data_IF_644929731805
#
_entry.id   IF_644929731805
#
_cell.length_a   1.000
_cell.length_b   1.000
_cell.length_c   1.000
_cell.angle_alpha   90.00
_cell.angle_beta   90.00
_cell.angle_gamma   90.00
#
_symmetry.space_group_name_H-M   'P 1'
#
loop_
_entity.id
_entity.type
_entity.pdbx_description
1 polymer ?
#
# COMPACT_ATOMS: atom_id res chain seq x y z
N UNK A 1 43.82 3.05 -11.57
CA UNK A 1 42.96 2.05 -10.72
C UNK A 1 42.02 2.50 -9.85
N UNK A 2 40.93 2.94 -10.33
CA UNK A 2 39.77 3.24 -9.42
C UNK A 2 38.57 2.62 -9.69
N UNK A 3 38.43 2.02 -10.82
CA UNK A 3 37.03 1.57 -11.65
C UNK A 3 36.48 -0.03 -10.66
N UNK A 4 37.66 -0.46 -9.93
CA UNK A 4 37.20 -2.08 -9.84
C UNK A 4 36.11 -1.82 -7.82
N UNK A 5 36.82 -0.80 -7.36
CA UNK A 5 36.12 -0.39 -6.07
C UNK A 5 34.72 0.20 -5.97
N UNK A 6 34.50 0.85 -7.20
CA UNK A 6 32.82 1.10 -7.43
C UNK A 6 31.85 0.34 -8.12
N UNK A 7 32.31 -0.72 -8.53
CA UNK A 7 31.69 -1.59 -9.22
C UNK A 7 31.19 -2.90 -8.18
N UNK A 8 32.21 -3.66 -7.17
CA UNK A 8 31.86 -4.18 -5.96
C UNK A 8 30.67 -3.35 -5.11
N UNK A 9 30.94 -2.09 -4.73
CA UNK A 9 30.21 -1.86 -4.23
C UNK A 9 28.64 -1.93 -4.71
N UNK A 10 28.41 -1.79 -5.61
CA UNK A 10 27.43 -1.37 -6.91
C UNK A 10 26.47 -2.98 -6.36
N UNK A 11 27.30 -4.01 -6.72
CA UNK A 11 27.06 -5.46 -6.93
C UNK A 11 26.53 -5.91 -5.47
N UNK A 12 27.11 -5.34 -3.87
CA UNK A 12 26.95 -5.61 -3.01
C UNK A 12 25.48 -5.27 -2.59
N UNK A 13 25.85 -3.50 -2.97
CA UNK A 13 24.44 -2.57 -2.92
C UNK A 13 22.82 -3.49 -3.19
N UNK A 14 23.17 -3.74 -4.56
CA UNK A 14 22.16 -4.64 -5.48
C UNK A 14 21.94 -6.11 -4.74
N UNK A 15 22.42 -6.38 -4.12
CA UNK A 15 22.28 -8.37 -3.68
C UNK A 15 21.31 -7.82 -2.23
N UNK A 16 22.06 -6.48 -1.57
CA UNK A 16 21.44 -6.24 -0.50
C UNK A 16 19.49 -5.87 -1.00
N UNK A 17 19.12 -5.11 -1.50
CA UNK A 17 18.64 -4.29 -2.33
C UNK A 17 17.43 -5.79 -2.64
N UNK A 18 17.89 -6.73 -3.20
CA UNK A 18 17.43 -8.41 -3.40
C UNK A 18 16.94 -8.92 -2.07
N UNK A 19 17.53 -8.99 -1.03
CA UNK A 19 17.56 -9.77 0.34
C UNK A 19 16.41 -8.66 1.30
N UNK A 20 16.22 -7.37 1.02
CA UNK A 20 15.04 -6.68 1.68
C UNK A 20 13.49 -6.65 0.63
N UNK A 21 14.16 -6.65 -0.47
CA UNK A 21 12.40 -6.92 -1.32
C UNK A 21 11.83 -7.91 -0.82
N UNK A 22 12.83 -9.32 -0.87
CA UNK A 22 12.13 -10.75 -0.60
C UNK A 22 11.79 -10.73 0.93
N UNK A 23 11.81 -10.02 1.81
CA UNK A 23 12.15 -10.24 3.02
C UNK A 23 10.61 -9.51 3.21
N UNK A 24 10.23 -8.15 2.63
CA UNK A 24 9.44 -7.59 2.64
C UNK A 24 8.35 -8.26 1.89
N UNK A 25 8.26 -8.55 0.53
CA UNK A 25 7.30 -9.80 0.32
C UNK A 25 6.69 -10.69 1.04
N UNK A 26 7.69 -11.76 1.48
CA UNK A 26 7.38 -12.38 2.44
C UNK A 26 6.41 -12.22 3.53
N UNK A 27 7.22 -10.90 4.05
CA UNK A 27 6.22 -10.28 5.19
C UNK A 27 4.86 -9.65 4.76
N UNK A 28 4.74 -9.20 4.03
CA UNK A 28 3.21 -8.68 3.07
C UNK A 28 2.26 -9.73 3.22
N UNK A 29 3.10 -11.34 2.42
CA UNK A 29 2.31 -12.30 2.20
C UNK A 29 2.05 -13.34 3.44
N UNK A 30 2.38 -13.35 4.92
CA UNK A 30 2.20 -14.00 6.03
C UNK A 30 1.01 -12.50 6.79
N UNK A 31 1.18 -11.65 7.02
CA UNK A 31 0.28 -10.58 6.85
C UNK A 31 -0.83 -10.84 6.48
N UNK A 32 -0.90 -10.92 4.97
CA UNK A 32 -1.89 -11.13 4.44
C UNK A 32 -2.57 -12.13 4.77
N UNK A 33 -1.74 -13.57 4.86
CA UNK A 33 -2.39 -14.77 5.26
C UNK A 33 -3.24 -14.92 6.42
N UNK A 34 -2.02 -14.32 7.58
CA UNK A 34 -3.02 -13.92 8.61
C UNK A 34 -4.48 -13.39 9.09
N UNK A 35 -4.14 -12.13 8.29
CA UNK A 35 -5.69 -11.38 8.06
C UNK A 35 -6.62 -11.77 7.25
N UNK A 36 -6.31 -12.95 6.13
CA UNK A 36 -7.63 -13.68 5.60
C UNK A 36 -8.29 -14.76 6.12
N UNK A 37 -7.50 -14.89 7.34
CA UNK A 37 -8.78 -15.71 8.25
C UNK A 37 -9.86 -14.74 9.31
N UNK A 38 -9.44 -13.54 9.37
CA UNK A 38 -10.48 -13.27 9.77
C UNK A 38 -11.38 -12.36 9.20
N UNK A 39 -10.85 -12.29 7.34
CA UNK A 39 -11.56 -11.69 6.40
C UNK A 39 -12.90 -13.14 6.00
N UNK A 40 -12.39 -14.07 6.79
CA UNK A 40 -13.04 -15.33 6.05
C UNK A 40 -13.88 -15.85 7.11
N UNK A 41 -13.93 -15.48 8.11
CA UNK A 41 -14.73 -15.73 9.63
C UNK A 41 -16.42 -15.51 9.07
N UNK A 42 -17.03 -16.44 9.48
CA UNK A 42 -18.71 -16.24 8.78
C UNK A 42 -19.09 -16.55 10.45
N UNK A 43 -19.80 -15.35 10.66
CA UNK A 43 -20.37 -15.48 11.81
C UNK A 43 -21.66 -15.98 12.02
N UNK A 44 -22.31 -16.67 11.97
CA UNK A 44 -23.37 -17.61 12.31
C UNK A 44 -24.95 -16.70 12.91
N UNK A 45 -24.46 -15.31 13.34
CA UNK A 45 -25.30 -14.25 13.99
C UNK A 45 -24.85 -12.93 12.84
N UNK A 46 -23.75 -12.91 12.55
CA UNK A 46 -23.34 -11.36 11.65
C UNK A 46 -23.31 -10.66 12.59
N UNK A 47 -22.99 -10.55 13.60
CA UNK A 47 -22.56 -9.28 14.73
C UNK A 47 -20.90 -9.37 14.81
N UNK A 48 -20.04 -9.78 13.94
CA UNK A 48 -18.63 -9.94 13.68
C UNK A 48 -18.39 -9.14 12.74
N UNK A 49 -18.17 -7.77 12.60
CA UNK A 49 -17.42 -7.05 12.08
C UNK A 49 -16.54 -6.19 12.20
N UNK A 50 -15.66 -6.27 11.99
CA UNK A 50 -14.33 -6.02 12.33
C UNK A 50 -13.81 -4.81 11.54
N UNK A 51 -13.42 -3.40 12.31
CA UNK A 51 -13.81 -2.57 11.75
C UNK A 51 -12.53 -2.40 11.21
N UNK A 52 -12.09 -1.26 10.09
CA UNK A 52 -10.95 -1.17 9.55
C UNK A 52 -9.55 -0.94 10.20
N UNK A 53 -9.69 -0.02 10.97
CA UNK A 53 -8.68 0.35 11.78
C UNK A 53 -8.42 -1.31 13.10
N UNK A 54 -9.08 -1.89 13.33
CA UNK A 54 -8.57 -3.58 14.09
C UNK A 54 -7.78 -4.29 12.67
N UNK A 55 -8.03 -4.14 11.31
CA UNK A 55 -7.81 -5.14 10.41
C UNK A 55 -6.38 -4.60 9.89
N UNK A 56 -6.35 -3.35 10.37
CA UNK A 56 -4.48 -2.38 9.83
C UNK A 56 -4.08 -3.14 10.73
N UNK A 57 -4.45 -2.65 11.88
CA UNK A 57 -3.67 -3.05 13.07
C UNK A 57 -3.39 -4.98 13.02
N UNK A 58 -4.15 -6.05 12.88
CA UNK A 58 -4.11 -6.83 12.61
C UNK A 58 -2.65 -7.43 11.36
N UNK A 59 -2.87 -6.47 10.12
CA UNK A 59 -2.11 -6.71 9.44
C UNK A 59 -0.46 -6.59 9.70
N UNK A 60 -0.54 -4.78 9.97
CA UNK A 60 0.70 -4.18 9.98
C UNK A 60 1.38 -5.29 11.65
N UNK A 61 0.83 -5.35 12.81
CA UNK A 61 1.58 -6.26 14.01
C UNK A 61 1.40 -8.07 13.31
N UNK A 62 1.24 -8.56 12.64
CA UNK A 62 1.70 -9.80 11.61
C UNK A 62 3.18 -9.18 10.84
N UNK A 63 2.66 -8.31 10.11
CA UNK A 63 3.95 -7.80 9.23
C UNK A 63 5.15 -6.98 9.94
N UNK A 64 5.21 -6.57 11.17
CA UNK A 64 6.20 -5.89 12.09
C UNK A 64 6.94 -7.24 12.45
N UNK A 65 6.15 -8.07 13.12
CA UNK A 65 6.32 -9.09 14.10
C UNK A 65 7.29 -9.53 13.13
N UNK A 66 7.07 -10.21 11.47
CA UNK A 66 7.50 -11.14 10.97
C UNK A 66 9.40 -10.37 10.23
N UNK A 67 8.89 -8.72 10.19
CA UNK A 67 10.49 -8.35 10.17
C UNK A 67 11.28 -7.94 11.50
N UNK A 68 10.84 -8.07 12.42
CA UNK A 68 11.50 -8.50 13.72
C UNK A 68 12.15 -10.11 13.74
N UNK A 69 11.61 -11.08 13.55
CA UNK A 69 11.57 -12.09 13.54
C UNK A 69 13.13 -12.37 12.22
N UNK A 70 13.09 -11.64 11.28
CA UNK A 70 14.31 -11.85 10.27
C UNK A 70 15.58 -10.86 10.60
N UNK A 71 15.21 -10.03 11.67
CA UNK A 71 16.23 -9.33 11.94
C UNK A 71 16.43 -8.17 10.76
N UNK A 72 15.13 -7.76 10.25
CA UNK A 72 15.35 -5.95 9.34
C UNK A 72 14.33 -5.34 9.55
N UNK A 73 13.94 -4.84 10.69
CA UNK A 73 12.94 -3.55 11.43
C UNK A 73 14.05 -2.71 11.56
N UNK A 74 14.98 -2.22 11.48
CA UNK A 74 15.97 -1.10 11.22
C UNK A 74 16.19 -0.80 9.79
N UNK A 75 16.01 -1.65 8.54
CA UNK A 75 16.09 -1.47 7.45
C UNK A 75 14.60 -1.90 6.67
N UNK A 76 13.42 -2.17 7.22
CA UNK A 76 11.56 -2.46 6.85
C UNK A 76 10.87 -1.83 8.12
N UNK A 77 10.81 -0.28 7.90
CA UNK A 77 10.37 0.36 9.44
C UNK A 77 8.92 0.56 8.30
N UNK A 78 7.92 0.38 9.74
CA UNK A 78 6.25 0.49 9.51
C UNK A 78 5.61 2.11 9.96
N UNK A 79 5.30 3.09 9.77
CA UNK A 79 5.13 4.19 10.47
C UNK A 79 3.44 4.59 9.90
N UNK A 80 2.95 3.71 11.18
CA UNK A 80 1.82 3.95 11.35
C UNK A 80 1.14 5.47 11.71
N UNK A 81 -0.08 5.52 11.04
CA UNK A 81 -0.59 7.37 11.11
C UNK A 81 -1.18 7.29 12.33
N UNK A 82 -1.67 8.15 12.93
CA UNK A 82 -2.23 8.56 14.10
C UNK A 82 -3.75 8.88 13.06
N UNK A 83 -4.91 8.39 13.82
CA UNK A 83 -6.10 9.09 13.25
C UNK A 83 -6.38 10.59 12.47
N UNK A 84 -5.39 11.53 13.57
CA UNK A 84 -5.28 12.76 12.98
C UNK A 84 -4.66 12.91 12.04
N UNK A 85 -2.96 12.76 11.49
CA UNK A 85 -2.40 12.20 10.59
C UNK A 85 -3.30 11.65 9.46
N UNK A 86 -3.67 10.50 9.70
CA UNK A 86 -4.17 9.78 8.32
C UNK A 86 -5.48 10.75 7.77
N UNK A 87 -6.50 11.56 8.66
CA UNK A 87 -7.24 12.10 8.29
C UNK A 87 -6.49 13.72 7.41
N UNK A 88 -5.50 13.97 7.88
CA UNK A 88 -4.92 15.11 7.19
C UNK A 88 -4.26 14.82 6.18
N UNK A 89 -3.41 13.27 5.74
CA UNK A 89 -2.73 12.93 4.87
C UNK A 89 -3.32 12.07 4.08
N UNK A 90 -4.44 11.43 4.55
CA UNK A 90 -5.19 10.67 3.63
C UNK A 90 -4.30 9.07 3.92
N UNK A 91 -3.45 9.03 4.48
CA UNK A 91 -2.31 7.88 4.66
C UNK A 91 -3.07 7.73 5.91
N UNK A 92 -2.59 6.13 5.30
CA UNK A 92 -2.79 5.47 7.49
C UNK A 92 -1.24 4.83 7.73
N UNK A 93 -0.14 4.61 6.75
CA UNK A 93 0.67 4.38 7.15
C UNK A 93 1.72 4.34 6.40
N UNK A 94 3.30 4.55 6.31
CA UNK A 94 4.14 4.33 5.29
C UNK A 94 5.15 3.34 5.62
N UNK A 95 5.82 2.34 4.86
CA UNK A 95 6.52 1.43 4.42
C UNK A 95 7.85 2.54 3.89
N UNK A 96 8.95 1.99 4.27
CA UNK A 96 9.90 2.87 3.88
C UNK A 96 11.04 1.51 4.24
N UNK A 97 11.90 1.20 3.46
CA UNK A 97 12.43 0.03 2.64
C UNK A 97 13.94 1.10 2.63
N UNK A 98 14.95 0.69 3.18
CA UNK A 98 16.35 1.27 3.67
C UNK A 98 17.68 0.28 3.21
N UNK A 99 18.58 0.88 2.39
CA UNK A 99 19.96 0.47 2.14
C UNK A 99 20.65 -0.05 3.54
N UNK A 100 21.69 -1.44 3.32
CA UNK A 100 23.01 -1.21 4.47
C UNK A 100 23.17 0.15 5.02
N UNK A 101 23.41 1.18 4.06
CA UNK A 101 24.01 2.30 4.61
C UNK A 101 22.79 3.36 4.84
N UNK A 102 21.73 3.03 5.64
CA UNK A 102 20.77 3.70 6.15
C UNK A 102 19.86 4.56 5.06
N UNK A 103 20.44 4.65 3.59
CA UNK A 103 19.61 5.56 2.61
C UNK A 103 18.18 4.83 2.39
N UNK A 104 17.60 5.72 2.34
CA UNK A 104 15.73 5.43 2.09
C UNK A 104 15.89 4.93 0.04
N UNK A 105 15.73 3.73 0.06
CA UNK A 105 15.61 3.44 -1.56
C UNK A 105 14.25 2.95 -2.14
N UNK A 106 13.00 3.29 -1.14
CA UNK A 106 12.04 3.22 -1.19
C UNK A 106 11.00 3.40 0.01
N UNK A 107 10.02 4.50 -0.59
CA UNK A 107 8.82 4.19 0.68
C UNK A 107 7.50 3.86 -0.04
N UNK A 108 6.98 3.74 0.79
CA UNK A 108 5.21 3.24 -0.01
C UNK A 108 4.57 3.93 0.78
N UNK A 109 3.75 4.90 0.60
CA UNK A 109 2.45 5.74 1.40
C UNK A 109 1.51 4.79 1.08
N UNK A 110 0.67 4.57 1.97
CA UNK A 110 -1.02 3.10 2.09
C UNK A 110 -2.00 3.73 2.85
N UNK A 111 -3.19 3.57 1.18
CA UNK A 111 -3.89 4.16 2.19
C UNK A 111 -5.19 2.53 2.14
N UNK A 112 -5.36 2.27 3.28
CA UNK A 112 -6.16 0.58 3.38
C UNK A 112 -7.49 1.23 3.28
N UNK A 113 -8.49 0.23 2.42
CA UNK A 113 -9.92 0.12 2.16
C UNK A 113 -10.94 -0.71 2.46
N UNK A 114 -12.06 -0.62 2.70
CA UNK A 114 -12.93 -1.93 2.66
C UNK A 114 -13.45 -1.41 1.66
N UNK A 115 -14.08 -2.89 0.50
CA UNK A 115 -14.54 -2.32 -0.54
C UNK A 115 -16.36 -2.24 -0.05
N UNK A 116 -16.59 -2.73 0.78
CA UNK A 116 -18.07 -2.39 0.88
C UNK A 116 -17.70 -0.78 1.11
N UNK A 117 -17.04 -0.01 2.03
CA UNK A 117 -16.70 1.45 2.01
C UNK A 117 -16.82 2.38 0.47
N UNK A 118 -16.37 1.65 -0.70
CA UNK A 118 -16.12 2.29 -1.74
C UNK A 118 -17.21 2.03 -2.57
N UNK A 119 -18.66 1.34 -1.96
CA UNK A 119 -19.43 0.74 -2.99
C UNK A 119 -20.94 1.82 -2.22
N UNK A 120 -20.58 2.22 -1.30
CA UNK A 120 -21.28 3.24 -0.34
C UNK A 120 -20.96 4.82 -0.69
N UNK A 121 -21.71 5.33 -1.64
CA UNK A 121 -21.60 6.63 -1.64
C UNK A 121 -21.67 7.27 -0.44
N UNK A 122 -20.72 8.57 -0.14
CA UNK A 122 -20.68 8.43 1.60
C UNK A 122 -21.69 9.44 1.92
N UNK A 123 -22.91 9.20 2.66
CA UNK A 123 -23.45 9.44 3.41
C UNK A 123 -23.51 10.42 4.32
N UNK A 124 -22.53 11.42 3.99
CA UNK A 124 -22.48 12.56 5.09
C UNK A 124 -20.92 12.14 5.79
N UNK A 125 -20.45 13.54 5.95
CA UNK A 125 -19.20 13.74 6.86
C UNK A 125 -19.67 12.98 8.13
N UNK A 126 -18.72 11.69 8.51
CA UNK A 126 -18.57 11.54 9.93
C UNK A 126 -18.31 12.84 10.50
N UNK A 127 -19.32 12.40 11.90
CA UNK A 127 -19.48 13.78 12.83
C UNK A 127 -17.78 14.15 13.37
N UNK A 128 -17.13 12.92 13.39
CA UNK A 128 -15.60 13.25 13.77
C UNK A 128 -14.61 14.35 12.42
N UNK A 129 -14.70 14.38 11.19
CA UNK A 129 -14.46 15.50 10.60
C UNK A 129 -15.28 16.88 10.22
N UNK A 130 -16.14 17.11 11.30
CA UNK A 130 -16.77 18.47 11.60
C UNK A 130 -15.51 19.43 12.38
N UNK A 131 -14.64 18.83 12.95
CA UNK A 131 -13.83 20.11 13.94
C UNK A 131 -12.36 19.77 13.46
N UNK A 132 -11.80 19.20 12.86
CA UNK A 132 -10.38 19.19 12.68
C UNK A 132 -9.97 19.35 11.17
N UNK A 133 -11.34 19.64 10.16
CA UNK A 133 -10.82 19.94 8.60
C UNK A 133 -11.33 20.96 7.62
N UNK A 134 -11.59 21.87 9.12
CA UNK A 134 -11.64 23.56 8.29
C UNK A 134 -10.74 24.13 7.15
N UNK A 135 -9.46 23.89 7.39
CA UNK A 135 -8.36 24.00 6.66
C UNK A 135 -8.88 22.70 5.20
N UNK A 136 -8.36 21.57 5.67
CA UNK A 136 -8.78 20.21 4.17
C UNK A 136 -9.73 19.91 3.52
N UNK A 137 -10.92 20.61 3.85
CA UNK A 137 -12.02 20.31 3.32
C UNK A 137 -12.66 19.96 1.68
N UNK A 138 -11.26 20.33 1.21
CA UNK A 138 -11.74 20.15 -0.39
C UNK A 138 -10.94 19.11 -1.09
N UNK A 139 -10.15 18.68 -0.29
CA UNK A 139 -9.11 17.11 -0.97
C UNK A 139 -9.44 15.91 -0.13
N UNK A 140 -10.23 14.67 -1.19
CA UNK A 140 -10.62 13.28 -1.19
C UNK A 140 -9.47 12.97 -0.54
N UNK A 141 -9.75 11.93 0.45
CA UNK A 141 -8.33 11.12 0.99
C UNK A 141 -7.74 10.28 -0.27
N UNK A 142 -7.68 10.17 -1.47
CA UNK A 142 -7.28 9.45 -2.83
C UNK A 142 -6.03 11.24 -3.42
N UNK A 143 -6.93 11.94 -2.97
CA UNK A 143 -5.82 13.15 -3.85
C UNK A 143 -5.29 13.80 -2.30
N UNK A 144 -5.44 13.59 -1.30
CA UNK A 144 -4.46 13.71 -0.41
C UNK A 144 -3.10 13.12 -0.86
N UNK A 145 -3.22 11.24 -0.53
CA UNK A 145 -2.55 10.88 -1.02
C UNK A 145 -1.50 10.89 -2.30
N UNK A 146 -1.84 11.30 -3.55
CA UNK A 146 -1.47 11.89 -4.48
C UNK A 146 -0.65 12.84 -4.28
N UNK A 147 -1.17 14.03 -3.44
CA UNK A 147 -0.31 14.77 -3.06
C UNK A 147 1.05 14.89 -2.13
N UNK A 148 0.49 13.26 -1.17
CA UNK A 148 1.87 13.69 -0.48
C UNK A 148 3.00 12.69 -1.25
N UNK A 149 2.54 12.02 -1.79
CA UNK A 149 3.30 11.28 -3.18
C UNK A 149 4.33 12.09 -3.77
N UNK A 150 4.08 12.77 -4.29
CA UNK A 150 4.40 13.78 -4.75
C UNK A 150 5.19 15.05 -4.03
N UNK A 151 4.76 15.48 -3.13
CA UNK A 151 5.45 16.15 -1.82
C UNK A 151 6.95 15.53 -1.28
N UNK A 152 6.69 14.33 -1.62
CA UNK A 152 7.90 13.53 -0.94
C UNK A 152 9.14 13.13 -1.77
N UNK A 153 8.74 13.09 -3.54
CA UNK A 153 9.38 12.88 -4.27
C UNK A 153 9.33 11.18 -4.72
N UNK A 154 10.47 10.55 -5.74
CA UNK A 154 10.61 10.20 -6.46
C UNK A 154 10.50 8.65 -6.06
N UNK A 155 11.24 8.59 -4.61
CA UNK A 155 11.04 7.28 -3.77
C UNK A 155 10.05 7.16 -3.26
N UNK A 156 8.67 8.13 -3.13
CA UNK A 156 7.85 7.91 -2.64
C UNK A 156 6.72 7.32 -3.62
N UNK A 157 5.83 6.21 -3.06
CA UNK A 157 4.87 5.68 -3.92
C UNK A 157 3.80 4.95 -3.36
N UNK A 158 3.03 6.00 -4.04
CA UNK A 158 1.19 5.83 -3.67
C UNK A 158 0.59 3.77 -3.23
N UNK A 159 -0.08 3.13 -2.36
CA UNK A 159 -0.51 2.18 -2.56
C UNK A 159 -1.62 1.72 -2.33
N UNK A 160 -2.60 1.74 -2.87
CA UNK A 160 -4.45 1.48 -2.04
C UNK A 160 -3.95 -0.36 -1.59
N UNK A 161 -4.51 -0.60 -0.36
CA UNK A 161 -4.98 -2.02 0.06
C UNK A 161 -6.23 -2.04 0.11
N UNK A 162 -6.61 -2.88 -0.66
CA UNK A 162 -8.21 -3.52 -0.04
C UNK A 162 -8.22 -4.90 0.19
N UNK A 163 -9.30 -4.22 1.92
CA UNK A 163 -9.40 -5.75 2.42
C UNK A 163 -10.92 -6.18 1.64
N UNK A 164 -10.77 -7.15 1.35
CA UNK A 164 -12.26 -7.97 1.29
C UNK A 164 -12.85 -7.40 -0.20
N UNK A 165 -12.61 -7.79 -1.40
CA UNK A 165 -13.88 -7.79 -2.30
C UNK A 165 -14.88 -8.69 -2.85
N UNK A 166 -16.34 -8.05 -3.62
CA UNK A 166 -16.95 -8.61 -3.66
C UNK A 166 -17.12 -10.03 -4.27
N UNK A 167 -17.80 -10.88 -4.26
CA UNK A 167 -17.81 -12.18 -4.52
C UNK A 167 -16.24 -12.84 -4.20
N UNK A 168 -15.42 -12.33 -3.56
CA UNK A 168 -14.32 -12.86 -2.99
C UNK A 168 -14.14 -12.17 -1.84
N UNK A 169 -14.31 -12.36 -0.53
CA UNK A 169 -14.75 -12.20 0.83
C UNK A 169 -13.17 -11.72 0.95
N UNK A 170 -12.25 -13.03 0.45
CA UNK A 170 -11.32 -13.44 1.18
C UNK A 170 -10.02 -12.94 0.42
N UNK A 171 -9.97 -11.97 -0.52
CA UNK A 171 -9.15 -11.27 -1.29
C UNK A 171 -8.82 -10.17 -0.23
N UNK A 172 -7.51 -9.66 -0.90
CA UNK A 172 -6.73 -8.86 -0.32
C UNK A 172 -5.90 -8.66 -1.66
N UNK A 173 -5.98 -7.20 -2.13
CA UNK A 173 -5.43 -6.75 -3.47
C UNK A 173 -4.98 -5.15 -3.16
N UNK A 174 -3.33 -5.12 -3.53
CA UNK A 174 -2.94 -3.82 -4.21
C UNK A 174 -3.01 -3.20 -5.17
N UNK A 175 -3.08 -1.49 -4.61
CA UNK A 175 -3.40 -1.11 -6.33
C UNK A 175 -2.61 -0.01 -6.02
N UNK A 176 -1.74 0.21 -7.13
CA UNK A 176 -0.38 1.54 -7.99
C UNK A 176 -1.44 2.51 -7.36
N UNK A 177 -0.56 4.31 -7.02
CA UNK A 177 -1.83 5.21 -7.30
C UNK A 177 -1.21 5.19 -8.80
N UNK A 178 -0.47 5.02 -9.30
CA UNK A 178 0.11 5.17 -11.11
C UNK A 178 -0.81 4.57 -11.99
N UNK A 179 -1.38 3.68 -11.42
CA UNK A 179 -2.27 2.78 -12.25
C UNK A 179 -4.22 3.37 -11.98
N UNK A 180 -4.13 3.82 -11.12
CA UNK A 180 -5.20 4.44 -11.19
C UNK A 180 -5.16 6.18 -12.00
N UNK A 181 -3.88 6.42 -10.99
CA UNK A 181 -3.88 7.79 -12.64
C UNK A 181 -4.14 8.10 -13.83
N UNK A 182 -3.88 6.54 -14.26
CA UNK A 182 -3.83 6.15 -15.64
C UNK A 182 -5.42 6.06 -15.87
N UNK A 183 -5.94 4.68 -15.15
CA UNK A 183 -7.40 4.82 -15.42
C UNK A 183 -8.23 6.56 -15.26
N UNK A 184 -7.79 7.24 -14.34
CA UNK A 184 -8.45 8.33 -13.97
C UNK A 184 -8.64 9.11 -15.32
N UNK A 185 -7.20 9.11 -15.65
CA UNK A 185 -7.12 9.61 -17.31
C UNK A 185 -7.85 9.17 -18.34
N UNK A 186 -7.64 7.54 -18.85
CA UNK A 186 -8.55 6.84 -19.62
C UNK A 186 -9.44 7.42 -19.58
N UNK A 187 -10.77 7.25 -18.22
CA UNK A 187 -11.89 7.54 -18.28
C UNK A 187 -12.75 8.66 -17.55
N UNK A 188 -12.18 9.48 -17.45
CA UNK A 188 -12.16 10.67 -16.80
C UNK A 188 -13.13 10.74 -15.44
N UNK A 189 -12.38 9.77 -14.56
CA UNK A 189 -12.83 9.65 -13.98
C UNK A 189 -12.64 10.23 -12.45
N UNK A 190 -13.13 10.11 -11.33
CA UNK A 190 -12.87 10.85 -9.97
C UNK A 190 -11.93 9.46 -9.31
N UNK A 191 -10.78 9.71 -8.63
CA UNK A 191 -9.95 9.18 -7.80
C UNK A 191 -11.09 7.71 -7.20
N UNK A 192 -11.86 8.26 -6.44
CA UNK A 192 -12.90 7.08 -5.54
C UNK A 192 -13.15 6.09 -6.86
N UNK A 193 -13.39 6.79 -8.11
CA UNK A 193 -14.16 5.92 -8.90
C UNK A 193 -13.26 5.36 -9.81
N UNK A 194 -12.37 5.52 -10.37
CA UNK A 194 -11.54 5.06 -11.03
C UNK A 194 -10.86 4.03 -10.15
N UNK A 195 -10.43 3.92 -8.92
CA UNK A 195 -9.70 2.86 -8.46
C UNK A 195 -11.50 1.96 -7.91
N UNK A 196 -12.03 2.20 -7.98
CA UNK A 196 -13.49 1.25 -7.94
C UNK A 196 -13.78 0.46 -9.00
N UNK A 197 -13.32 1.03 -10.11
CA UNK A 197 -13.46 0.81 -11.41
C UNK A 197 -12.44 -0.15 -11.52
N UNK A 198 -11.32 -0.02 -11.21
CA UNK A 198 -10.04 -0.77 -11.11
C UNK A 198 -10.44 -1.97 -11.06
N UNK A 199 -10.09 -1.79 -9.32
CA UNK A 199 -10.67 -3.43 -8.32
C UNK A 199 -11.58 -4.03 -8.95
N UNK A 200 -12.80 -3.69 -9.74
CA UNK A 200 -13.90 -4.56 -9.94
C UNK A 200 -13.73 -5.26 -11.59
N UNK A 201 -13.30 -4.37 -12.27
CA UNK A 201 -12.86 -4.67 -13.64
C UNK A 201 -11.15 -5.60 -13.67
N UNK A 202 -10.65 -6.15 -12.91
CA UNK A 202 -9.26 -6.55 -13.25
C UNK A 202 -9.30 -7.82 -12.64
N UNK A 203 -8.68 -8.97 -12.94
CA UNK A 203 -8.63 -10.19 -12.93
C UNK A 203 -7.26 -10.52 -12.98
N UNK A 204 -6.64 -9.76 -14.05
CA UNK A 204 -4.99 -10.24 -13.98
C UNK A 204 -4.01 -9.72 -12.39
N UNK A 205 -3.57 -10.11 -12.25
CA UNK A 205 -2.32 -9.88 -11.11
C UNK A 205 -1.35 -10.08 -11.01
N UNK A 206 -0.23 -9.38 -10.10
CA UNK A 206 0.99 -9.72 -9.83
C UNK A 206 1.53 -9.82 -8.37
N UNK A 207 2.19 -10.61 -8.01
CA UNK A 207 2.84 -11.09 -6.68
C UNK A 207 3.25 -9.73 -6.05
N UNK A 208 3.57 -9.30 -4.90
CA UNK A 208 4.26 -8.28 -4.12
C UNK A 208 5.56 -8.09 -4.61
N UNK A 209 6.47 -9.45 -5.01
CA UNK A 209 7.92 -9.30 -5.40
C UNK A 209 7.73 -8.91 -6.41
N UNK A 210 7.25 -8.78 -7.81
CA UNK A 210 7.06 -8.41 -9.23
C UNK A 210 6.78 -7.02 -9.01
N UNK A 211 5.86 -6.49 -7.87
CA UNK A 211 5.80 -5.17 -7.52
C UNK A 211 7.20 -4.46 -7.18
N UNK A 212 7.63 -4.65 -6.30
CA UNK A 212 9.13 -4.24 -5.97
C UNK A 212 10.12 -3.98 -6.85
N UNK A 213 10.14 -5.34 -8.10
CA UNK A 213 10.85 -5.47 -8.86
C UNK A 213 10.86 -4.35 -9.81
N UNK A 214 9.06 -4.20 -10.39
CA UNK A 214 9.10 -2.84 -11.33
C UNK A 214 9.17 -1.94 -10.85
N UNK A 215 9.31 -1.68 -9.41
CA UNK A 215 9.00 -0.07 -8.59
C UNK A 215 10.33 0.31 -8.62
N UNK A 216 11.63 -0.73 -8.43
CA UNK A 216 12.98 -0.55 -8.55
C UNK A 216 14.09 0.03 -9.50
N UNK A 217 13.24 -1.00 -10.35
CA UNK A 217 13.96 -0.88 -12.07
C UNK A 217 13.56 0.42 -12.61
N UNK A 218 13.33 1.51 -11.88
CA UNK A 218 12.99 3.05 -12.52
C UNK A 218 14.20 3.75 -13.15
N UNK A 219 14.83 2.98 -14.58
CA UNK A 219 15.78 3.75 -14.72
C UNK A 219 14.88 4.69 -16.15
N UNK A 220 13.53 4.41 -16.40
CA UNK A 220 12.54 4.51 -17.27
C UNK A 220 11.06 5.09 -16.86
N UNK A 221 11.16 5.11 -15.93
CA UNK A 221 9.60 4.56 -15.29
C UNK A 221 9.20 3.01 -14.71
N UNK A 222 7.94 3.33 -14.65
CA UNK A 222 7.47 1.85 -13.97
C UNK A 222 7.05 1.12 -15.62
N UNK A 223 7.52 0.05 -15.42
CA UNK A 223 7.38 -0.60 -17.11
C UNK A 223 6.09 -0.89 -16.94
N UNK A 224 5.35 -0.72 -18.42
CA UNK A 224 3.93 -0.46 -18.93
C UNK A 224 3.66 -1.90 -18.22
N UNK A 225 3.07 -2.25 -17.02
CA UNK A 225 2.40 -3.36 -16.60
C UNK A 225 0.68 -2.86 -16.98
N UNK A 226 0.15 -4.24 -17.76
CA UNK A 226 -1.48 -3.52 -18.20
C UNK A 226 -2.36 -3.84 -16.61
N UNK A 227 -3.48 -3.63 -17.16
CA UNK A 227 -4.58 -3.49 -16.02
C UNK A 227 -4.16 -4.88 -14.79
N UNK A 228 -3.37 -4.36 -13.84
CA UNK A 228 -3.31 -5.70 -12.90
C UNK A 228 -3.33 -4.85 -11.17
N UNK A 229 -3.79 -5.80 -10.85
CA UNK A 229 -3.69 -5.92 -9.03
C UNK A 229 -2.77 -6.36 -8.91
N UNK A 230 -2.55 -5.99 -7.53
CA UNK A 230 -1.32 -6.74 -6.51
C UNK A 230 -1.90 -8.17 -5.49
N UNK A 231 -1.87 -9.14 -6.16
CA UNK A 231 -2.30 -10.34 -4.83
C UNK A 231 -1.26 -10.22 -4.40
N UNK A 232 -1.26 -10.22 -2.55
CA UNK A 232 -1.01 -10.48 -1.27
C UNK A 232 -0.50 -12.02 -1.23
N UNK A 233 -1.22 -12.92 -1.50
CA UNK A 233 -1.43 -14.40 -1.54
C UNK A 233 -0.36 -15.01 -2.28
#
# INVERSE_FOLDING_TARGET
>A
MGQKLSQEHNEKNKADILIINEVFSQGVVHASQKLKEYLGFEDPQSKFRPAMDTLNEIFLVNFISFCIEKGVEERITTSKMTKQQSLLLGIDWIWTLSGADKQINLQIAVQSLQMAELLHDETGPSKEATLADQPFKNKSRFEKLEEFCTLVGQDCLGLFIMFGVPGKPKDIRGVMLDSINKEKRKNHLSGKNALRQFVLNTDSFLSTKEMLENCLCKKNGLKEVGKVYINFL
#
